data_IF_956499045854
#
_entry.id   IF_956499045854
#
_cell.length_a   1.000
_cell.length_b   1.000
_cell.length_c   1.000
_cell.angle_alpha   90.00
_cell.angle_beta   90.00
_cell.angle_gamma   90.00
#
_symmetry.space_group_name_H-M   'P 1'
#
loop_
_entity.id
_entity.type
_entity.pdbx_description
1 polymer ?
#
# COMPACT_ATOMS: atom_id res chain seq x y z
N UNK A 1 -6.80 19.86 -71.77
CA UNK A 1 -8.07 18.68 -71.31
C UNK A 1 -7.69 17.60 -70.39
N UNK A 2 -8.68 18.24 -69.20
CA UNK A 2 -9.09 17.43 -68.15
C UNK A 2 -8.46 16.32 -67.58
N UNK A 3 -8.34 16.76 -66.30
CA UNK A 3 -8.67 15.95 -64.60
C UNK A 3 -7.64 15.04 -64.33
N UNK A 4 -7.15 15.71 -63.01
CA UNK A 4 -6.59 14.90 -62.18
C UNK A 4 -6.34 15.53 -60.65
N UNK A 5 -7.60 16.52 -60.31
CA UNK A 5 -7.99 17.50 -59.00
C UNK A 5 -9.24 16.08 -58.92
N UNK A 6 -8.72 15.29 -58.29
CA UNK A 6 -9.89 14.56 -57.45
C UNK A 6 -9.17 13.49 -56.14
N UNK A 7 -8.31 13.67 -56.80
CA UNK A 7 -7.92 12.49 -55.37
C UNK A 7 -7.04 12.76 -54.00
N UNK A 8 -6.91 14.71 -53.81
CA UNK A 8 -6.45 15.22 -52.51
C UNK A 8 -7.94 15.69 -51.50
N UNK A 9 -9.35 15.63 -52.45
CA UNK A 9 -9.98 16.21 -51.44
C UNK A 9 -10.54 14.96 -50.64
N UNK A 10 -10.41 13.24 -51.08
CA UNK A 10 -11.13 12.68 -50.13
C UNK A 10 -10.50 12.45 -48.73
N UNK A 11 -9.33 12.29 -49.03
CA UNK A 11 -8.50 12.02 -47.38
C UNK A 11 -8.54 12.80 -46.47
N UNK A 12 -8.95 14.60 -46.91
CA UNK A 12 -9.03 15.24 -45.54
C UNK A 12 -10.59 15.19 -45.56
N UNK A 13 -11.69 15.17 -46.00
CA UNK A 13 -12.64 14.54 -45.11
C UNK A 13 -13.05 13.45 -45.04
N UNK A 14 -11.73 12.58 -44.50
CA UNK A 14 -12.01 11.12 -43.84
C UNK A 14 -10.97 11.44 -42.38
N UNK A 15 -10.45 12.48 -42.58
CA UNK A 15 -9.65 12.70 -40.91
C UNK A 15 -10.81 13.48 -40.15
N UNK A 16 -11.71 14.31 -40.31
CA UNK A 16 -12.54 14.38 -39.88
C UNK A 16 -13.18 14.40 -39.48
N UNK A 17 -13.51 12.50 -39.53
CA UNK A 17 -14.42 11.58 -38.95
C UNK A 17 -14.34 11.05 -37.53
N UNK A 18 -12.70 11.13 -37.23
CA UNK A 18 -11.85 10.38 -35.96
C UNK A 18 -12.05 11.06 -35.18
N UNK A 19 -13.05 12.19 -35.02
CA UNK A 19 -12.65 12.70 -33.02
C UNK A 19 -13.22 11.86 -32.28
N UNK A 20 -12.13 10.94 -31.75
CA UNK A 20 -12.71 10.58 -30.18
C UNK A 20 -13.82 10.98 -29.56
N UNK A 21 -14.74 10.18 -29.53
CA UNK A 21 -16.06 10.85 -29.18
C UNK A 21 -15.39 10.17 -27.89
N UNK A 22 -15.34 11.47 -26.81
CA UNK A 22 -14.76 11.73 -24.83
C UNK A 22 -16.56 10.80 -24.50
N UNK A 23 -16.02 9.97 -24.47
CA UNK A 23 -16.72 9.03 -24.01
C UNK A 23 -17.47 9.72 -22.45
N UNK A 24 -18.51 10.29 -22.75
CA UNK A 24 -19.53 10.93 -21.39
C UNK A 24 -19.35 9.68 -20.79
N UNK A 25 -18.91 10.24 -19.63
CA UNK A 25 -19.36 8.96 -18.76
C UNK A 25 -20.20 9.14 -18.60
N UNK A 26 -21.34 8.71 -17.97
CA UNK A 26 -22.46 8.13 -17.98
C UNK A 26 -22.41 9.14 -16.21
N UNK A 27 -23.90 9.94 -16.24
CA UNK A 27 -23.38 10.38 -15.07
C UNK A 27 -23.89 9.14 -13.94
N UNK A 28 -22.55 9.48 -12.74
CA UNK A 28 -22.84 8.62 -11.77
C UNK A 28 -24.05 8.34 -10.79
N UNK A 29 -24.80 7.37 -11.08
CA UNK A 29 -25.67 7.24 -10.14
C UNK A 29 -25.69 7.08 -8.65
N UNK A 30 -26.06 8.08 -8.00
CA UNK A 30 -25.97 8.07 -6.39
C UNK A 30 -25.95 6.87 -5.65
N UNK A 31 -25.22 6.60 -4.94
CA UNK A 31 -25.48 5.41 -4.47
C UNK A 31 -25.70 5.40 -2.59
N UNK A 32 -27.18 4.99 -2.38
CA UNK A 32 -26.95 4.87 -0.86
C UNK A 32 -26.55 3.70 -0.06
N UNK A 33 -25.86 3.82 0.91
CA UNK A 33 -25.66 3.30 2.27
C UNK A 33 -25.95 3.30 3.29
N UNK A 34 -27.06 3.02 4.07
CA UNK A 34 -27.66 3.14 5.69
C UNK A 34 -25.84 2.60 6.57
N UNK A 35 -25.68 3.91 6.86
CA UNK A 35 -24.85 3.75 8.40
C UNK A 35 -25.77 3.71 9.66
N UNK A 36 -24.96 2.53 10.51
CA UNK A 36 -25.49 2.36 12.03
C UNK A 36 -25.85 4.19 12.35
N UNK A 37 -26.64 4.23 13.40
CA UNK A 37 -27.03 5.62 14.18
C UNK A 37 -26.06 6.02 15.12
N UNK A 38 -25.58 4.61 15.62
CA UNK A 38 -24.17 4.35 16.44
C UNK A 38 -23.22 3.55 15.88
N UNK A 39 -22.30 4.69 16.12
CA UNK A 39 -20.73 3.80 15.39
C UNK A 39 -20.43 2.93 16.12
N UNK A 40 -20.24 1.78 15.29
CA UNK A 40 -19.78 1.06 15.63
C UNK A 40 -18.39 0.96 16.91
N UNK A 41 -18.36 0.25 18.07
CA UNK A 41 -17.29 0.65 18.97
C UNK A 41 -16.07 -0.07 18.63
N UNK A 42 -14.95 0.19 19.01
CA UNK A 42 -13.44 -0.26 19.38
C UNK A 42 -13.42 -1.25 20.16
N UNK A 43 -13.04 -2.44 19.87
CA UNK A 43 -12.65 -3.65 20.62
C UNK A 43 -11.42 -3.52 20.92
N UNK A 44 -10.63 -3.53 22.08
CA UNK A 44 -9.19 -3.70 22.14
C UNK A 44 -9.08 -4.77 21.35
N UNK A 45 -7.43 -4.79 20.89
CA UNK A 45 -6.63 -3.80 20.99
C UNK A 45 -6.58 -2.72 20.52
N UNK A 46 -7.56 -2.55 19.32
CA UNK A 46 -8.07 -1.59 18.36
C UNK A 46 -8.08 0.26 18.97
N UNK A 47 -7.96 1.02 18.66
CA UNK A 47 -8.18 2.39 18.84
C UNK A 47 -8.66 3.33 17.74
N UNK A 48 -9.16 3.87 17.78
CA UNK A 48 -9.28 5.05 16.69
C UNK A 48 -7.73 5.82 16.62
N UNK A 49 -7.22 5.93 17.32
CA UNK A 49 -5.63 6.61 16.84
C UNK A 49 -4.95 6.40 17.79
N UNK A 50 -3.19 5.40 17.62
CA UNK A 50 -2.81 5.25 18.10
C UNK A 50 -1.45 5.95 18.35
N UNK A 51 -0.75 6.29 19.07
CA UNK A 51 0.30 7.59 19.16
C UNK A 51 1.74 6.98 19.22
N UNK A 52 2.87 6.80 18.29
CA UNK A 52 3.95 6.50 18.66
C UNK A 52 4.81 7.02 20.05
N UNK A 53 4.47 8.31 20.22
CA UNK A 53 5.45 8.60 21.43
C UNK A 53 4.55 8.52 22.90
N UNK A 54 3.17 7.98 22.71
CA UNK A 54 2.95 6.83 23.84
C UNK A 54 3.04 5.63 24.38
N UNK A 55 3.34 4.58 23.10
CA UNK A 55 3.90 3.34 23.03
C UNK A 55 5.62 3.84 23.56
N UNK A 56 6.15 4.19 22.92
CA UNK A 56 7.47 4.75 23.08
C UNK A 56 7.32 5.00 24.92
N UNK A 57 6.54 6.06 25.61
CA UNK A 57 6.66 6.02 26.60
C UNK A 57 6.34 5.15 27.88
N UNK A 58 5.10 4.06 27.32
CA UNK A 58 4.86 2.73 27.66
C UNK A 58 5.81 1.87 27.82
N UNK A 59 6.61 1.58 26.73
CA UNK A 59 8.04 0.74 26.81
C UNK A 59 9.57 0.80 26.96
N UNK A 60 9.51 2.25 28.04
CA UNK A 60 10.58 3.13 27.77
C UNK A 60 11.76 2.14 28.64
N UNK A 61 11.28 1.07 29.16
CA UNK A 61 12.06 0.39 30.23
C UNK A 61 12.50 -0.33 29.25
N UNK A 62 12.48 -0.81 28.05
CA UNK A 62 12.44 -1.89 26.96
C UNK A 62 13.22 -1.34 26.55
N UNK A 63 14.71 -2.11 25.88
CA UNK A 63 15.30 -1.70 24.27
C UNK A 63 15.08 -2.63 23.52
N UNK A 64 14.23 -3.32 23.24
CA UNK A 64 13.19 -4.47 22.08
C UNK A 64 11.93 -4.40 23.00
N UNK A 65 10.76 -4.32 22.13
CA UNK A 65 9.33 -4.34 22.34
C UNK A 65 8.87 -4.45 21.37
N UNK A 66 7.57 -5.21 21.01
CA UNK A 66 6.52 -5.11 20.13
C UNK A 66 5.18 -4.84 20.87
N UNK A 67 3.92 -4.35 20.42
CA UNK A 67 2.79 -3.96 20.31
C UNK A 67 1.90 -4.54 19.22
N UNK A 68 0.79 -4.91 19.89
CA UNK A 68 -0.07 -5.20 18.60
C UNK A 68 -1.04 -3.87 18.95
N UNK A 69 -1.15 -3.69 17.31
CA UNK A 69 -1.91 -2.44 17.54
C UNK A 69 -3.48 -2.60 16.41
N UNK A 70 -3.74 -3.36 15.81
CA UNK A 70 -4.67 -4.03 14.77
C UNK A 70 -4.24 -5.66 14.88
N UNK A 71 -5.86 -6.35 15.13
CA UNK A 71 -5.80 -7.59 15.53
C UNK A 71 -7.03 -8.40 15.18
N UNK A 72 -7.46 -8.57 13.95
CA UNK A 72 -8.68 -9.08 13.00
C UNK A 72 -8.82 -9.71 12.32
N UNK A 73 -9.79 -10.50 11.29
CA UNK A 73 -10.07 -11.18 11.09
C UNK A 73 -9.24 -11.37 9.37
N UNK A 74 -8.67 -9.83 9.22
CA UNK A 74 -7.73 -9.87 7.65
C UNK A 74 -6.71 -9.28 8.11
N UNK A 75 -6.39 -8.20 9.32
CA UNK A 75 -5.19 -7.57 9.21
C UNK A 75 -4.65 -8.18 10.82
N UNK A 76 -3.27 -8.42 10.78
CA UNK A 76 -2.43 -8.30 12.07
C UNK A 76 -1.43 -6.85 11.98
N UNK A 77 -1.07 -6.41 12.69
CA UNK A 77 -0.32 -5.08 13.03
C UNK A 77 0.40 -4.69 14.29
N UNK A 78 1.73 -5.08 14.00
CA UNK A 78 2.41 -4.75 15.38
C UNK A 78 3.49 -3.52 14.95
N UNK A 79 3.51 -2.51 16.19
CA UNK A 79 4.98 -1.59 16.21
C UNK A 79 6.05 -2.88 16.86
N UNK A 80 6.99 -2.51 16.39
CA UNK A 80 8.06 -3.69 16.68
C UNK A 80 9.29 -2.34 17.01
N UNK A 81 10.02 -2.30 18.26
CA UNK A 81 11.39 -2.17 18.20
C UNK A 81 12.24 -2.54 18.69
N UNK A 82 13.74 -2.67 17.70
CA UNK A 82 14.40 -3.45 18.22
C UNK A 82 16.12 -3.17 18.28
N UNK A 83 16.62 -3.64 19.44
CA UNK A 83 17.97 -3.29 19.71
C UNK A 83 19.24 -3.89 18.19
N UNK A 84 20.01 -2.68 17.77
CA UNK A 84 20.25 -2.99 16.08
C UNK A 84 21.26 -4.10 16.16
N UNK A 85 21.26 -4.99 15.44
CA UNK A 85 21.99 -6.28 15.38
C UNK A 85 21.01 -7.66 15.56
N UNK A 86 19.90 -7.25 15.90
CA UNK A 86 18.34 -7.83 16.12
C UNK A 86 18.26 -8.47 14.79
N UNK A 87 17.77 -9.96 14.19
CA UNK A 87 17.13 -10.00 13.04
C UNK A 87 15.87 -10.77 13.32
N UNK A 88 15.11 -10.75 12.07
CA UNK A 88 14.15 -11.06 11.85
C UNK A 88 14.61 -13.02 11.33
N UNK A 89 13.91 -13.74 11.66
CA UNK A 89 13.99 -15.13 10.90
C UNK A 89 13.62 -15.34 9.74
N UNK A 90 14.35 -15.88 8.72
CA UNK A 90 13.26 -16.45 7.05
C UNK A 90 11.55 -16.45 7.76
N UNK A 91 11.01 -15.87 7.18
CA UNK A 91 9.48 -16.08 7.18
C UNK A 91 8.84 -16.42 5.49
N UNK A 92 7.88 -17.09 5.50
CA UNK A 92 6.96 -17.14 4.52
C UNK A 92 5.49 -16.92 4.35
N UNK A 93 4.64 -15.88 3.95
CA UNK A 93 3.46 -15.87 3.97
C UNK A 93 2.54 -16.82 2.68
N UNK A 94 1.50 -17.77 2.63
CA UNK A 94 1.00 -18.15 1.28
C UNK A 94 -0.01 -17.53 1.00
N UNK A 95 -0.87 -16.65 1.86
CA UNK A 95 -1.92 -16.17 1.71
C UNK A 95 -2.28 -14.73 1.93
N UNK A 96 -1.19 -13.71 2.35
CA UNK A 96 -1.02 -12.60 2.68
C UNK A 96 0.37 -12.06 1.86
N UNK A 97 0.23 -10.51 2.30
CA UNK A 97 1.67 -9.94 1.69
C UNK A 97 2.16 -9.36 2.87
N UNK A 98 3.31 -9.14 3.38
CA UNK A 98 3.76 -8.70 4.23
C UNK A 98 4.41 -6.99 3.88
N UNK A 99 3.83 -6.42 5.30
CA UNK A 99 4.78 -4.82 4.88
C UNK A 99 5.21 -3.98 5.72
N UNK A 100 6.11 -3.05 5.90
CA UNK A 100 6.69 -2.62 6.97
C UNK A 100 6.57 -0.88 6.16
N UNK A 101 5.74 -0.20 7.33
CA UNK A 101 6.78 1.33 7.64
C UNK A 101 7.57 1.65 8.59
N UNK A 102 9.14 2.19 7.82
CA UNK A 102 9.89 2.39 8.62
C UNK A 102 10.09 3.51 9.32
N UNK A 103 9.22 3.92 10.57
CA UNK A 103 9.22 4.71 11.78
C UNK A 103 10.78 5.68 12.15
N UNK A 104 11.68 4.38 12.44
CA UNK A 104 13.06 5.08 13.41
C UNK A 104 13.82 4.38 12.61
N UNK A 105 15.18 4.43 12.55
CA UNK A 105 16.25 3.70 12.31
C UNK A 105 16.58 3.48 10.90
N UNK A 106 17.38 2.20 10.74
CA UNK A 106 17.99 1.62 9.97
C UNK A 106 17.59 0.20 9.50
N UNK A 107 17.11 -0.82 9.07
CA UNK A 107 16.63 -1.78 8.15
C UNK A 107 17.23 -2.38 7.10
N UNK A 108 17.87 -3.40 7.36
CA UNK A 108 17.99 -4.22 5.86
C UNK A 108 17.71 -5.68 5.20
N UNK A 109 16.91 -5.45 4.19
CA UNK A 109 15.71 -6.97 3.88
C UNK A 109 16.40 -7.72 2.73
N UNK A 110 16.33 -9.21 3.15
CA UNK A 110 16.68 -9.86 2.13
C UNK A 110 15.08 -10.11 1.29
N UNK A 111 14.77 -9.92 0.40
CA UNK A 111 13.80 -10.83 -0.03
C UNK A 111 13.89 -11.64 -1.42
N UNK A 112 13.24 -12.79 -1.33
CA UNK A 112 13.61 -13.50 -2.98
C UNK A 112 14.24 -12.93 -4.00
N UNK A 113 14.50 -13.71 -4.85
CA UNK A 113 14.49 -12.74 -6.19
C UNK A 113 15.04 -11.40 -6.32
N UNK A 114 15.53 -10.71 -4.95
CA UNK A 114 15.59 -9.10 -5.26
C UNK A 114 17.28 -9.25 -4.37
N UNK A 115 18.01 -8.12 -5.00
CA UNK A 115 19.01 -7.59 -4.28
C UNK A 115 18.55 -6.94 -2.54
N UNK A 116 19.68 -7.28 -1.49
CA UNK A 116 19.89 -7.08 -0.48
C UNK A 116 19.24 -5.65 -0.15
N UNK A 117 18.42 -5.26 0.56
CA UNK A 117 17.87 -3.39 0.21
C UNK A 117 17.97 -2.70 1.52
N UNK A 118 18.45 -1.73 1.89
CA UNK A 118 18.53 -0.68 3.06
C UNK A 118 18.22 0.14 3.43
N UNK A 119 17.14 0.28 3.83
CA UNK A 119 15.91 1.07 4.01
C UNK A 119 15.98 2.00 5.42
N UNK A 120 15.64 3.23 5.49
CA UNK A 120 15.64 4.21 6.59
C UNK A 120 14.30 4.28 7.01
N UNK A 121 14.23 5.20 7.82
CA UNK A 121 12.90 6.38 8.01
C UNK A 121 11.99 6.91 7.17
N UNK A 122 10.81 7.06 7.36
CA UNK A 122 9.76 7.29 6.13
C UNK A 122 9.83 6.15 4.90
N UNK A 123 10.45 5.34 4.51
CA UNK A 123 10.86 4.18 4.11
C UNK A 123 9.47 3.18 4.37
N UNK A 124 8.68 2.77 2.62
CA UNK A 124 8.00 1.88 2.99
C UNK A 124 8.43 0.31 2.10
N UNK A 125 8.28 -0.87 2.55
CA UNK A 125 8.27 -2.02 2.39
C UNK A 125 7.64 -3.03 2.10
N UNK A 126 7.53 -3.47 1.10
CA UNK A 126 6.57 -4.69 0.11
C UNK A 126 6.70 -5.63 0.14
N UNK A 127 6.34 -6.65 0.73
CA UNK A 127 6.97 -8.09 0.18
C UNK A 127 5.57 -9.20 -0.48
N UNK A 128 5.42 -9.11 -1.61
CA UNK A 128 4.44 -9.90 -2.32
C UNK A 128 4.16 -11.60 -1.42
N UNK A 129 2.87 -11.82 -1.62
CA UNK A 129 2.94 -13.32 -0.83
C UNK A 129 3.55 -14.00 -1.70
N UNK A 130 3.81 -15.24 -0.89
CA UNK A 130 4.42 -16.34 -1.63
C UNK A 130 6.18 -16.39 -1.98
N UNK A 131 6.32 -15.26 -1.02
CA UNK A 131 7.69 -14.59 -1.34
C UNK A 131 8.38 -14.77 0.20
N UNK A 132 9.69 -15.45 -0.10
CA UNK A 132 10.51 -15.38 1.40
C UNK A 132 11.36 -13.96 1.26
N UNK A 133 11.51 -14.25 2.93
CA UNK A 133 11.78 -12.68 2.98
C UNK A 133 12.68 -12.94 4.46
N UNK A 134 13.50 -12.16 5.13
CA UNK A 134 14.12 -12.05 6.14
C UNK A 134 14.88 -10.49 6.45
N UNK A 135 14.64 -9.99 7.24
CA UNK A 135 15.40 -8.73 7.92
C UNK A 135 16.16 -8.27 9.03
N UNK A 136 16.98 -7.32 8.79
CA UNK A 136 17.98 -7.34 10.42
C UNK A 136 18.12 -5.91 10.28
#
# INVERSE_FOLDING_TARGET
MKKTIAAVFCLALLSLLAAPAQQRRAPEQPSWAPKPIEPTKYVPPHKPHTKLAALKAKHKSDASWRETVVDDDHLHADYIASVPGTSVSRRFHPDTREWWIVMDGQLRFEIEGQAPLTVTRGSMVQVPMQTVYASR
#
